data_IF_844727843122
#
_entry.id   IF_844727843122
#
_cell.length_a   1.000
_cell.length_b   1.000
_cell.length_c   1.000
_cell.angle_alpha   90.00
_cell.angle_beta   90.00
_cell.angle_gamma   90.00
#
_symmetry.space_group_name_H-M   'P 1'
#
loop_
_entity.id
_entity.type
_entity.pdbx_description
1 polymer ?
#
# COMPACT_ATOMS: atom_id res chain seq x y z
N UNK A 1 -33.60 -16.29 -16.68
CA UNK A 1 -32.44 -15.75 -16.89
C UNK A 1 -31.97 -14.60 -16.14
N UNK A 2 -31.07 -15.02 -14.78
CA UNK A 2 -30.98 -13.42 -14.33
C UNK A 2 -29.47 -12.87 -14.72
N UNK A 3 -29.50 -11.97 -15.72
CA UNK A 3 -28.36 -11.18 -15.66
C UNK A 3 -27.59 -10.78 -14.93
N UNK A 4 -26.28 -11.55 -15.18
CA UNK A 4 -25.08 -11.38 -13.63
C UNK A 4 -24.55 -9.69 -14.26
N UNK A 5 -25.13 -8.78 -13.67
CA UNK A 5 -24.33 -7.70 -14.20
C UNK A 5 -23.37 -7.43 -13.79
N UNK A 6 -22.50 -7.56 -14.25
CA UNK A 6 -20.42 -7.55 -14.07
C UNK A 6 -20.58 -5.83 -13.43
N UNK A 7 -20.58 -5.75 -12.50
CA UNK A 7 -20.60 -4.20 -11.83
C UNK A 7 -18.82 -4.11 -11.94
N UNK A 8 -18.44 -3.43 -13.23
CA UNK A 8 -17.05 -2.84 -13.84
C UNK A 8 -16.26 -2.66 -12.61
N UNK A 9 -15.44 -3.77 -11.56
CA UNK A 9 -14.32 -3.25 -10.72
C UNK A 9 -13.61 -2.51 -11.17
N UNK A 10 -13.37 -1.47 -10.65
CA UNK A 10 -12.37 -0.39 -11.13
C UNK A 10 -11.21 -1.13 -10.73
N UNK A 11 -11.00 -0.96 -12.16
CA UNK A 11 -9.40 -1.80 -12.84
C UNK A 11 -8.17 -1.13 -11.81
N UNK A 12 -8.06 -2.40 -10.86
CA UNK A 12 -6.65 -2.03 -10.32
C UNK A 12 -5.91 -1.67 -11.27
N UNK A 13 -4.68 -0.71 -11.28
CA UNK A 13 -3.72 -0.51 -12.08
C UNK A 13 -2.49 -1.48 -11.60
N UNK A 14 -1.82 -2.14 -12.58
CA UNK A 14 -0.80 -2.35 -12.61
C UNK A 14 0.23 -2.30 -11.51
N UNK A 15 0.99 -3.05 -10.69
CA UNK A 15 1.80 -2.51 -9.72
C UNK A 15 2.69 -1.76 -10.37
N UNK A 16 3.85 -0.86 -9.73
CA UNK A 16 5.07 -0.52 -10.20
C UNK A 16 5.75 -1.73 -10.16
N UNK A 17 6.53 -1.71 -12.32
CA UNK A 17 8.04 -2.49 -12.13
C UNK A 17 9.01 -3.06 -10.88
N UNK A 18 8.99 -3.86 -11.17
CA UNK A 18 10.26 -4.68 -10.41
C UNK A 18 9.92 -4.52 -8.92
N UNK A 19 8.40 -4.82 -8.34
CA UNK A 19 8.14 -4.90 -6.99
C UNK A 19 7.55 -6.16 -6.85
N UNK A 20 7.53 -6.70 -5.48
CA UNK A 20 6.86 -7.61 -5.18
C UNK A 20 5.23 -7.60 -4.34
N UNK A 21 4.41 -8.11 -4.45
CA UNK A 21 2.99 -8.06 -3.21
C UNK A 21 3.50 -8.93 -2.56
N UNK A 22 2.95 -8.39 -1.01
CA UNK A 22 2.77 -9.46 0.19
C UNK A 22 2.15 -8.51 1.28
N UNK A 23 0.77 -8.93 1.47
CA UNK A 23 0.02 -8.62 2.75
C UNK A 23 1.76 -8.26 4.18
N UNK A 24 1.40 -7.18 4.73
CA UNK A 24 2.66 -6.78 5.38
C UNK A 24 1.62 -5.96 6.89
N UNK A 25 1.98 -6.66 7.97
CA UNK A 25 1.75 -5.77 9.24
C UNK A 25 2.49 -4.05 9.39
N UNK A 26 1.64 -3.64 9.68
CA UNK A 26 2.05 -1.82 9.91
C UNK A 26 3.68 -2.27 10.83
N UNK A 27 4.05 -3.35 11.33
CA UNK A 27 5.98 -3.55 11.41
C UNK A 27 6.32 -4.24 10.83
N UNK A 28 6.33 -4.41 9.61
CA UNK A 28 6.64 -5.19 8.56
C UNK A 28 6.97 -4.26 7.36
N UNK A 29 6.55 -2.92 6.80
CA UNK A 29 6.47 -2.27 6.16
C UNK A 29 7.06 -1.20 6.18
N UNK A 30 8.11 -1.01 4.95
CA UNK A 30 9.48 -0.59 4.99
C UNK A 30 8.98 1.23 4.10
N UNK A 31 9.96 2.00 4.67
CA UNK A 31 10.29 3.16 3.86
C UNK A 31 10.39 2.62 2.54
N UNK A 32 9.95 3.29 1.10
CA UNK A 32 10.30 2.99 -0.25
C UNK A 32 9.68 1.83 -0.56
N UNK A 33 8.57 1.08 0.04
CA UNK A 33 7.04 0.19 -0.18
C UNK A 33 6.14 0.86 -0.78
N UNK A 34 5.59 0.51 -2.08
CA UNK A 34 4.26 1.23 -2.38
C UNK A 34 3.21 0.24 -1.81
N UNK A 35 2.16 1.51 -1.51
CA UNK A 35 0.68 1.67 -1.60
C UNK A 35 0.06 1.81 -1.98
N UNK A 36 -1.00 0.91 -2.41
CA UNK A 36 -2.30 1.23 -3.61
C UNK A 36 -3.42 1.77 -2.70
N UNK A 37 -3.79 3.65 -3.00
CA UNK A 37 -4.21 4.20 -2.11
C UNK A 37 -5.10 4.92 -2.98
N UNK A 38 -6.74 5.46 -3.28
CA UNK A 38 -7.40 5.72 -4.31
C UNK A 38 -7.09 5.46 -5.75
N UNK A 39 -6.75 4.23 -5.90
CA UNK A 39 -6.35 4.21 -7.27
C UNK A 39 -5.43 3.89 -7.79
N UNK A 40 -4.26 4.77 -6.91
CA UNK A 40 -2.56 4.86 -7.23
C UNK A 40 -1.63 4.48 -6.03
N UNK A 41 -0.63 4.07 -6.93
CA UNK A 41 0.76 3.62 -5.91
C UNK A 41 1.16 4.55 -5.31
N UNK A 42 0.95 4.68 -4.33
CA UNK A 42 1.86 5.51 -3.22
C UNK A 42 2.71 5.05 -2.25
N UNK A 43 4.18 5.88 -2.62
CA UNK A 43 5.56 5.36 -2.24
C UNK A 43 5.51 5.88 -0.73
N UNK A 44 5.68 5.11 0.24
CA UNK A 44 6.01 5.70 1.36
C UNK A 44 7.56 6.66 1.29
N UNK A 45 7.78 7.50 1.79
CA UNK A 45 8.78 8.25 2.08
C UNK A 45 9.05 8.78 3.63
N UNK A 46 8.38 8.44 4.36
CA UNK A 46 9.05 8.37 5.85
C UNK A 46 7.72 7.61 6.62
N UNK A 47 8.24 7.34 7.99
CA UNK A 47 6.92 6.52 8.70
C UNK A 47 7.59 6.96 10.10
N UNK A 48 6.17 7.04 11.09
CA UNK A 48 6.17 7.78 12.26
C UNK A 48 5.61 6.58 13.02
N UNK A 49 5.69 6.26 14.55
CA UNK A 49 4.99 5.35 15.44
C UNK A 49 3.62 6.27 15.77
N UNK A 50 2.34 5.25 15.74
CA UNK A 50 1.31 5.60 16.16
C UNK A 50 0.79 5.61 17.44
N UNK A 51 1.32 5.55 18.52
CA UNK A 51 0.97 5.38 19.79
C UNK A 51 0.99 3.73 20.50
N UNK A 52 2.27 3.24 19.99
CA UNK A 52 2.47 1.33 20.39
C UNK A 52 3.17 1.05 18.79
N UNK A 53 3.76 -0.23 19.21
CA UNK A 53 3.93 -1.07 18.32
C UNK A 53 3.67 -1.23 17.03
N UNK A 54 2.53 -1.68 17.30
CA UNK A 54 1.80 -2.05 16.31
C UNK A 54 0.81 -1.18 15.35
N UNK A 55 0.94 0.29 15.49
CA UNK A 55 0.62 0.77 14.13
C UNK A 55 1.87 2.23 13.63
N UNK A 56 1.91 2.56 12.82
CA UNK A 56 2.49 3.30 11.38
C UNK A 56 2.00 4.47 10.88
N UNK A 57 2.29 5.62 11.12
CA UNK A 57 2.07 6.81 10.58
C UNK A 57 2.48 6.91 8.86
N UNK A 58 2.41 6.14 7.88
CA UNK A 58 3.03 6.34 6.36
C UNK A 58 2.89 7.40 6.07
N UNK A 59 3.98 8.08 5.58
CA UNK A 59 3.87 9.07 4.64
C UNK A 59 4.56 9.15 3.29
N UNK A 60 3.63 10.05 2.80
CA UNK A 60 3.65 10.08 1.21
C UNK A 60 3.90 11.83 0.46
N UNK A 61 4.52 11.09 -0.42
CA UNK A 61 4.80 12.72 -1.43
C UNK A 61 3.21 13.20 -1.70
N UNK A 62 3.26 14.14 -1.38
CA UNK A 62 1.66 15.72 -1.34
C UNK A 62 0.53 15.01 -1.24
N UNK A 63 0.45 13.79 -0.57
CA UNK A 63 -0.39 13.38 0.42
C UNK A 63 -0.90 13.10 1.53
N UNK A 64 -1.76 13.29 2.13
CA UNK A 64 -2.62 13.04 4.04
C UNK A 64 -1.28 11.72 4.12
N UNK A 65 -0.98 11.90 4.95
CA UNK A 65 -0.47 10.52 5.86
C UNK A 65 -1.95 9.32 6.17
N UNK A 66 -1.32 8.18 6.15
CA UNK A 66 -1.81 7.14 6.40
C UNK A 66 -1.70 6.15 7.83
N UNK A 67 -2.65 5.98 8.64
CA UNK A 67 -2.41 5.51 10.08
C UNK A 67 -2.43 4.00 9.61
N UNK A 68 -1.41 3.39 9.74
CA UNK A 68 -1.79 1.62 9.08
C UNK A 68 -1.95 1.37 10.39
N UNK A 69 -3.31 0.88 10.93
CA UNK A 69 -3.25 -0.01 12.15
C UNK A 69 -3.46 -1.88 11.67
N UNK A 70 -3.60 -2.20 10.88
CA UNK A 70 -4.25 -3.46 10.36
C UNK A 70 -2.72 -3.88 9.15
N UNK A 71 -2.81 -4.90 8.72
CA UNK A 71 -2.32 -5.58 8.04
C UNK A 71 -2.73 -5.47 6.04
N UNK A 72 -2.03 -4.78 5.21
CA UNK A 72 -2.27 -4.36 4.30
C UNK A 72 -1.60 -4.92 3.17
N UNK A 73 -1.84 -5.31 1.95
CA UNK A 73 -0.99 -5.08 0.59
C UNK A 73 -0.14 -4.05 0.34
N UNK A 74 1.32 -4.29 0.25
CA UNK A 74 2.25 -3.59 -0.25
C UNK A 74 3.28 -4.07 -1.26
N UNK A 75 3.77 -3.70 -1.74
CA UNK A 75 4.64 -3.85 -3.35
C UNK A 75 6.11 -3.41 -2.59
N UNK A 76 6.63 -4.31 -2.72
CA UNK A 76 8.34 -3.61 -2.20
C UNK A 76 9.68 -3.70 -3.25
N UNK A 77 9.71 -2.91 -3.95
CA UNK A 77 10.97 -2.62 -5.09
C UNK A 77 11.95 -3.97 -4.79
N UNK A 78 11.89 -4.57 -5.71
CA UNK A 78 13.20 -5.80 -5.61
C UNK A 78 14.71 -5.00 -5.55
N UNK A 79 15.22 -5.50 -4.59
CA UNK A 79 16.78 -4.82 -4.51
C UNK A 79 17.79 -4.86 -5.81
N UNK A 80 18.05 -3.59 -6.41
CA UNK A 80 18.97 -3.99 -7.39
C UNK A 80 20.10 -4.30 -6.77
N UNK A 81 21.15 -5.56 -6.77
CA UNK A 81 22.10 -6.46 -6.57
C UNK A 81 23.44 -5.80 -7.29
#
# INVERSE_FOLDING_TARGET
>A
MYERRTEEQPSIPPPPVGTVPAVRPPTDVRVGDFVLLDGRYERVQDMRAAGGASARILHFAGRTPLIMREARTTYRPLERR
#
